data_IF_509947954886
#
_entry.id   IF_509947954886
#
_cell.length_a   1.000
_cell.length_b   1.000
_cell.length_c   1.000
_cell.angle_alpha   90.00
_cell.angle_beta   90.00
_cell.angle_gamma   90.00
#
_symmetry.space_group_name_H-M   'P 1'
#
loop_
_entity.id
_entity.type
_entity.pdbx_description
1 polymer ?
#
# COMPACT_ATOMS: atom_id res chain seq x y z
N UNK A 1 -8.82 -0.92 2.81
CA UNK A 1 -8.19 -0.22 0.89
C UNK A 1 -6.88 -0.56 1.13
N UNK A 2 -6.57 -1.05 -0.14
CA UNK A 2 -4.94 -1.20 -0.21
C UNK A 2 -4.76 -0.31 -1.28
N UNK A 3 -4.52 0.47 -1.17
CA UNK A 3 -4.12 1.37 -3.02
C UNK A 3 -2.59 2.22 -2.29
N UNK A 4 -2.52 3.12 -3.94
CA UNK A 4 -1.03 3.85 -3.70
C UNK A 4 -1.16 5.18 -3.63
N UNK A 5 -2.18 5.59 -3.89
CA UNK A 5 -3.27 7.13 -3.52
C UNK A 5 -4.45 7.09 -3.36
N UNK A 6 -4.38 7.13 -1.68
CA UNK A 6 -6.29 7.21 -1.36
C UNK A 6 -7.21 8.29 -2.20
N UNK A 7 -6.53 9.95 -2.08
CA UNK A 7 -7.45 11.52 -1.63
C UNK A 7 -6.79 11.70 -3.39
N UNK A 8 -8.00 12.10 -3.70
CA UNK A 8 -8.27 13.07 -4.82
C UNK A 8 -9.02 14.36 -4.19
N UNK A 9 -9.52 15.08 -4.87
CA UNK A 9 -9.84 16.73 -4.65
C UNK A 9 -11.59 15.97 -4.05
N UNK A 10 -11.75 15.30 -4.59
CA UNK A 10 -12.77 14.14 -5.09
C UNK A 10 -13.29 13.40 -4.00
N UNK A 11 -12.63 13.16 -3.29
CA UNK A 11 -12.47 11.66 -2.42
C UNK A 11 -13.42 11.75 -1.03
N UNK A 12 -14.35 12.34 -0.90
CA UNK A 12 -15.22 13.22 0.28
C UNK A 12 -15.51 11.57 0.81
N UNK A 13 -16.01 10.67 0.46
CA UNK A 13 -16.60 9.44 0.97
C UNK A 13 -15.47 9.36 1.15
N UNK A 14 -14.35 8.49 0.55
CA UNK A 14 -13.38 7.71 1.63
C UNK A 14 -12.87 8.55 2.71
N UNK A 15 -12.10 9.92 2.76
CA UNK A 15 -11.93 10.52 3.84
C UNK A 15 -12.98 10.35 5.20
N UNK A 16 -14.04 10.64 4.43
CA UNK A 16 -14.79 10.72 5.53
C UNK A 16 -15.25 9.17 6.64
N UNK A 17 -15.13 7.98 5.97
CA UNK A 17 -15.26 6.96 6.35
C UNK A 17 -13.77 6.62 7.32
N UNK A 18 -12.65 6.89 6.49
CA UNK A 18 -11.87 6.42 6.99
C UNK A 18 -11.41 6.84 8.39
N UNK A 19 -11.35 8.45 8.46
CA UNK A 19 -11.55 9.18 9.63
C UNK A 19 -12.89 8.65 10.50
N UNK A 20 -13.74 8.24 10.13
CA UNK A 20 -14.40 7.01 11.31
C UNK A 20 -14.12 6.15 12.00
N UNK A 21 -13.48 5.49 11.08
CA UNK A 21 -12.17 4.02 11.75
C UNK A 21 -13.21 3.19 10.81
N UNK A 22 -14.07 3.42 9.80
CA UNK A 22 -15.49 2.47 9.29
C UNK A 22 -14.25 1.72 7.87
N UNK A 23 -13.33 2.37 7.78
CA UNK A 23 -12.45 1.59 6.65
C UNK A 23 -10.55 1.65 7.27
N UNK A 24 -10.23 0.55 7.02
CA UNK A 24 -8.88 0.71 6.98
C UNK A 24 -7.91 0.92 6.02
N UNK A 25 -7.20 1.75 5.84
CA UNK A 25 -6.02 1.84 4.22
C UNK A 25 -4.64 1.22 4.73
N UNK A 26 -4.52 0.54 4.49
CA UNK A 26 -2.96 0.31 3.72
C UNK A 26 -2.44 0.69 2.28
N UNK A 27 -1.25 1.97 3.08
CA UNK A 27 -0.58 2.50 1.73
C UNK A 27 0.63 1.85 1.27
N UNK A 28 0.15 1.64 0.07
CA UNK A 28 1.61 0.78 -0.60
C UNK A 28 1.71 1.36 -2.13
N UNK A 29 3.31 1.62 -2.07
CA UNK A 29 4.24 2.73 -2.85
C UNK A 29 3.53 1.40 -4.20
N UNK A 30 3.28 2.55 -5.50
CA UNK A 30 2.78 1.89 -6.61
C UNK A 30 3.39 0.83 -7.76
N UNK A 31 5.08 1.00 -7.17
CA UNK A 31 5.65 -0.24 -7.69
C UNK A 31 5.38 -1.50 -7.21
N UNK A 32 5.60 -1.10 -5.71
CA UNK A 32 5.45 -2.17 -4.87
C UNK A 32 4.12 -2.93 -5.01
N UNK A 33 2.80 -2.03 -5.22
CA UNK A 33 1.59 -2.75 -5.43
C UNK A 33 1.68 -3.50 -6.96
N UNK A 34 2.48 -3.01 -7.81
CA UNK A 34 2.32 -3.94 -9.10
C UNK A 34 2.91 -4.99 -9.43
N UNK A 35 4.15 -4.72 -8.29
CA UNK A 35 4.97 -6.19 -8.07
C UNK A 35 4.53 -7.25 -6.98
N UNK A 36 4.05 -6.80 -6.43
CA UNK A 36 2.42 -7.93 -5.55
C UNK A 36 1.76 -8.91 -6.14
N UNK A 37 1.43 -7.54 -7.25
CA UNK A 37 0.00 -8.71 -8.04
C UNK A 37 1.11 -9.58 -9.40
N UNK A 38 1.68 -8.68 -9.92
CA UNK A 38 2.73 -9.57 -10.68
C UNK A 38 3.39 -11.15 -9.60
N UNK A 39 3.61 -10.91 -8.70
CA UNK A 39 4.43 -12.08 -8.03
C UNK A 39 3.50 -12.59 -7.48
N UNK A 40 2.33 -12.45 -7.11
CA UNK A 40 1.23 -13.37 -6.96
C UNK A 40 0.73 -14.34 -8.13
N UNK A 41 0.54 -13.50 -9.45
CA UNK A 41 0.31 -14.09 -11.00
C UNK A 41 1.30 -15.41 -10.75
N UNK A 42 2.46 -15.29 -10.78
CA UNK A 42 3.51 -15.84 -11.01
C UNK A 42 3.89 -17.16 -10.28
N UNK A 43 3.04 -16.87 -8.78
CA UNK A 43 3.72 -18.55 -7.90
C UNK A 43 4.48 -17.90 -6.94
N UNK A 44 5.08 -16.48 -6.93
CA UNK A 44 6.31 -15.99 -5.98
C UNK A 44 5.83 -15.42 -4.60
N UNK A 45 6.33 -15.93 -3.48
CA UNK A 45 5.98 -15.80 -2.19
C UNK A 45 6.32 -14.14 -1.75
N UNK A 46 7.51 -13.82 -2.27
CA UNK A 46 7.46 -12.24 -1.64
C UNK A 46 8.66 -11.68 -3.03
N UNK A 47 8.77 -9.97 -2.61
CA UNK A 47 9.37 -9.32 -3.39
C UNK A 47 10.41 -8.49 -2.74
N UNK A 48 11.62 -8.58 -2.87
CA UNK A 48 12.53 -7.41 -2.65
C UNK A 48 12.77 -6.20 -3.12
N UNK A 49 12.53 -4.93 -2.60
CA UNK A 49 12.91 -3.40 -3.56
C UNK A 49 13.28 -2.47 -2.09
N UNK A 50 14.26 -1.55 -2.33
CA UNK A 50 14.34 -1.18 -1.76
C UNK A 50 13.84 0.29 -1.78
N UNK A 51 12.73 0.51 -2.57
CA UNK A 51 11.48 1.11 -2.37
C UNK A 51 10.52 1.15 -1.07
N UNK A 52 10.71 2.33 -0.43
CA UNK A 52 10.21 2.66 1.15
C UNK A 52 11.17 2.66 1.92
N UNK A 53 12.42 2.14 1.65
CA UNK A 53 13.50 1.66 2.70
C UNK A 53 13.58 3.77 3.60
N UNK A 54 14.05 3.41 4.77
CA UNK A 54 13.92 4.97 5.44
C UNK A 54 12.69 5.46 5.69
N UNK A 55 11.53 5.26 5.51
CA UNK A 55 10.00 5.64 5.09
C UNK A 55 9.63 4.82 6.25
N UNK A 56 8.20 5.78 7.09
CA UNK A 56 7.22 5.01 7.79
C UNK A 56 6.54 3.91 7.37
N UNK A 57 6.40 3.61 6.22
CA UNK A 57 6.09 2.84 4.90
C UNK A 57 7.00 1.31 5.29
N UNK A 58 8.37 0.92 5.45
CA UNK A 58 9.04 0.09 5.93
C UNK A 58 8.65 -0.25 7.11
N UNK A 59 8.03 0.22 8.04
CA UNK A 59 8.03 -0.46 9.72
C UNK A 59 7.20 -1.49 9.79
N UNK A 60 7.84 -2.03 10.24
CA UNK A 60 7.17 -3.58 9.82
C UNK A 60 7.08 -4.33 8.85
N UNK A 61 7.48 -3.98 8.20
CA UNK A 61 7.71 -4.86 7.10
C UNK A 61 9.56 -5.79 7.03
N UNK A 62 9.71 -6.65 6.91
CA UNK A 62 10.92 -7.65 6.59
C UNK A 62 11.91 -6.64 6.36
N UNK A 63 13.31 -6.58 7.18
CA UNK A 63 14.10 -5.64 6.84
C UNK A 63 14.98 -6.27 5.42
N UNK A 64 15.25 -5.98 4.30
CA UNK A 64 16.12 -7.19 3.91
C UNK A 64 17.48 -8.04 4.42
#
# INVERSE_FOLDING_TARGET
>A
MICSFPRQVDSQIFDGLYRRGEVELELVPQGNLAARIQAAGAGLGAIFTPTGYGTPLAEGKGNP
#
